data_IF_289352500337
#
_entry.id   IF_289352500337
#
_cell.length_a   1.000
_cell.length_b   1.000
_cell.length_c   1.000
_cell.angle_alpha   90.00
_cell.angle_beta   90.00
_cell.angle_gamma   90.00
#
_symmetry.space_group_name_H-M   'P 1'
#
loop_
_entity.id
_entity.type
_entity.pdbx_description
1 polymer ?
#
# COMPACT_ATOMS: atom_id res chain seq x y z
N UNK A 1 -26.91 -7.98 -2.88
CA UNK A 1 -25.67 -6.89 -1.25
C UNK A 1 -25.66 -5.82 -1.59
N UNK A 2 -25.95 -4.79 -0.47
CA UNK A 2 -26.12 -3.66 -0.97
C UNK A 2 -24.60 -2.62 -0.68
N UNK A 3 -24.10 -1.80 -1.50
CA UNK A 3 -23.06 -1.32 -1.29
C UNK A 3 -22.40 -1.07 0.29
N UNK A 4 -23.62 -0.57 1.10
CA UNK A 4 -23.61 -0.27 2.08
C UNK A 4 -23.19 -1.67 3.30
N UNK A 5 -23.54 -2.39 3.02
CA UNK A 5 -22.80 -3.72 3.78
C UNK A 5 -21.44 -4.08 3.24
N UNK A 6 -20.94 -4.05 2.35
CA UNK A 6 -19.91 -4.46 1.72
C UNK A 6 -18.89 -3.44 2.43
N UNK A 7 -19.23 -2.23 2.50
CA UNK A 7 -18.26 -1.33 2.93
C UNK A 7 -18.55 -1.63 4.31
N UNK A 8 -19.98 -2.03 5.16
CA UNK A 8 -19.48 -1.88 6.83
C UNK A 8 -18.70 -3.33 7.02
N UNK A 9 -18.40 -4.19 6.01
CA UNK A 9 -17.74 -5.39 6.19
C UNK A 9 -16.04 -4.92 6.06
N UNK A 10 -15.86 -4.45 5.01
CA UNK A 10 -14.52 -3.85 4.40
C UNK A 10 -14.03 -3.17 5.60
N UNK A 11 -14.75 -2.65 5.88
CA UNK A 11 -14.38 -1.63 7.23
C UNK A 11 -13.89 -2.33 9.39
N UNK A 12 -13.94 -3.50 9.03
CA UNK A 12 -14.11 -4.35 9.90
C UNK A 12 -12.65 -5.08 9.40
N UNK A 13 -12.07 -5.03 8.62
CA UNK A 13 -10.79 -5.34 8.59
C UNK A 13 -9.56 -4.77 9.18
N UNK A 14 -9.20 -4.88 10.17
CA UNK A 14 -8.14 -4.15 10.77
C UNK A 14 -7.20 -4.09 10.26
N UNK A 15 -6.47 -5.23 9.89
CA UNK A 15 -5.00 -5.78 9.30
C UNK A 15 -5.01 -6.94 7.68
N UNK A 16 -4.63 -6.61 6.33
CA UNK A 16 -4.81 -7.34 5.67
C UNK A 16 -3.04 -8.28 5.83
N UNK A 17 -2.63 -9.65 5.99
CA UNK A 17 -1.86 -10.03 5.82
C UNK A 17 -1.03 -10.06 4.54
N UNK A 18 0.22 -9.25 4.31
CA UNK A 18 1.29 -9.03 3.49
C UNK A 18 1.43 -10.54 2.82
N UNK A 19 1.86 -10.66 1.58
CA UNK A 19 1.94 -11.70 0.82
C UNK A 19 3.74 -12.11 0.90
N UNK A 20 4.58 -13.03 1.93
CA UNK A 20 5.79 -12.73 1.91
C UNK A 20 6.81 -12.84 1.02
N UNK A 21 6.09 -13.29 -0.06
CA UNK A 21 7.53 -13.23 -1.48
C UNK A 21 7.47 -11.64 -1.77
N UNK A 22 6.33 -11.13 -2.07
CA UNK A 22 5.95 -9.79 -2.34
C UNK A 22 7.19 -8.88 -1.44
N UNK A 23 6.78 -9.29 -0.04
CA UNK A 23 7.77 -8.73 0.90
C UNK A 23 9.41 -8.57 0.74
N UNK A 24 9.78 -9.34 0.41
CA UNK A 24 10.48 -9.98 0.30
C UNK A 24 11.49 -9.84 -1.34
N UNK A 25 10.47 -9.44 -1.96
CA UNK A 25 10.74 -8.66 -3.19
C UNK A 25 11.31 -7.87 -3.55
N UNK A 26 10.22 -6.61 -2.52
CA UNK A 26 10.35 -5.24 -2.27
C UNK A 26 11.46 -5.09 -1.35
N UNK A 27 12.24 -5.76 -0.24
CA UNK A 27 13.41 -5.71 0.32
C UNK A 27 14.71 -5.56 -0.84
N UNK A 28 14.33 -6.87 -1.45
CA UNK A 28 15.66 -6.88 -2.35
C UNK A 28 15.81 -6.13 -3.25
N UNK A 29 14.63 -5.66 -4.00
CA UNK A 29 14.63 -4.28 -4.69
C UNK A 29 14.90 -2.72 -3.92
N UNK A 30 14.72 -2.61 -3.07
CA UNK A 30 14.95 -1.66 -1.85
C UNK A 30 16.86 -1.51 -1.40
N UNK A 31 17.00 -2.53 -2.05
CA UNK A 31 18.94 -2.45 -1.72
C UNK A 31 19.56 -2.59 -3.30
N UNK A 32 19.21 -2.95 -4.52
CA UNK A 32 19.50 -2.61 -5.55
C UNK A 32 19.01 -0.94 -6.04
N UNK A 33 20.27 -0.03 -6.47
CA UNK A 33 20.29 1.26 -6.29
C UNK A 33 19.96 1.39 -8.01
N UNK A 34 19.84 0.45 -8.64
CA UNK A 34 19.62 0.29 -10.28
C UNK A 34 18.02 0.68 -10.34
N UNK A 35 17.36 -0.05 -9.15
CA UNK A 35 15.57 -0.08 -9.36
C UNK A 35 15.10 1.15 -9.55
N UNK A 36 14.47 1.31 -10.43
CA UNK A 36 13.28 2.42 -10.35
C UNK A 36 11.98 2.19 -9.40
N UNK A 37 11.83 3.82 -9.31
CA UNK A 37 10.93 3.98 -8.23
C UNK A 37 9.17 3.16 -9.25
N UNK A 38 9.00 3.25 -10.56
CA UNK A 38 8.16 2.46 -10.81
C UNK A 38 8.16 1.16 -10.79
N UNK A 39 9.10 0.58 -11.08
CA UNK A 39 9.76 -0.99 -10.73
C UNK A 39 8.73 -1.10 -9.22
N UNK A 40 9.56 -0.08 -8.20
CA UNK A 40 9.24 -0.11 -6.93
C UNK A 40 7.48 -0.61 -6.77
N UNK A 41 6.91 1.01 -7.29
CA UNK A 41 5.57 0.84 -7.18
C UNK A 41 4.58 -0.09 -7.71
N UNK A 42 5.16 -0.78 -8.96
CA UNK A 42 4.72 -1.96 -9.75
C UNK A 42 4.88 -2.78 -8.75
N UNK A 43 6.16 -3.25 -8.44
CA UNK A 43 6.00 -4.70 -7.40
C UNK A 43 5.25 -4.63 -5.94
N UNK A 44 5.08 -3.54 -5.21
CA UNK A 44 4.48 -3.33 -3.91
C UNK A 44 2.18 -3.16 -4.45
N UNK A 45 1.75 -3.03 -5.71
CA UNK A 45 0.75 -2.97 -6.49
C UNK A 45 0.44 -4.23 -6.29
N UNK A 46 1.15 -5.21 -6.60
CA UNK A 46 1.17 -6.51 -6.49
C UNK A 46 0.64 -7.10 -5.06
N UNK A 47 0.61 -6.70 -3.98
CA UNK A 47 0.34 -6.87 -2.17
C UNK A 47 -1.10 -6.02 -2.35
N UNK A 48 -2.14 -6.40 -2.15
CA UNK A 48 -3.50 -5.33 -1.69
C UNK A 48 -3.55 -5.00 -0.48
N UNK A 49 -2.48 -5.80 0.79
CA UNK A 49 -2.26 -5.53 1.74
C UNK A 49 -1.48 -4.30 2.28
N UNK A 50 -0.42 -3.85 1.39
CA UNK A 50 0.73 -3.44 1.67
C UNK A 50 0.61 -2.10 0.91
N UNK A 51 -0.42 -1.50 -0.23
CA UNK A 51 -1.09 -0.37 -0.23
C UNK A 51 -1.81 0.13 0.31
N UNK A 52 -2.61 -0.13 1.58
CA UNK A 52 -3.43 0.19 2.07
C UNK A 52 -2.51 1.33 3.38
N UNK A 53 -1.60 0.00 4.02
CA UNK A 53 -1.10 0.17 5.05
C UNK A 53 0.04 1.75 4.83
N UNK A 54 0.90 1.86 3.41
CA UNK A 54 1.93 2.51 2.98
C UNK A 54 0.56 4.16 2.73
N UNK A 55 -0.21 3.73 2.18
CA UNK A 55 -1.25 5.10 2.03
C UNK A 55 -1.84 5.52 3.13
N UNK A 56 -2.17 5.12 4.22
CA UNK A 56 -2.51 5.26 5.94
C UNK A 56 -1.08 5.85 6.62
N UNK A 57 -0.39 5.41 5.79
CA UNK A 57 1.31 5.93 6.70
C UNK A 57 1.43 7.22 6.53
N UNK A 58 1.02 7.63 5.00
CA UNK A 58 1.80 8.86 4.31
C UNK A 58 0.64 10.09 4.04
N UNK A 59 -0.63 9.15 4.27
CA UNK A 59 -1.70 10.15 4.89
C UNK A 59 -1.96 10.72 6.67
N UNK A 60 -0.97 10.38 6.81
CA UNK A 60 -0.55 10.09 8.48
C UNK A 60 -0.03 11.83 8.69
N UNK A 61 -0.31 12.47 9.68
CA UNK A 61 -0.37 14.05 10.62
C UNK A 61 1.92 13.86 10.71
N UNK A 62 2.23 12.76 10.22
CA UNK A 62 3.58 12.81 10.29
C UNK A 62 4.27 13.27 8.82
N UNK A 63 3.89 13.42 8.04
CA UNK A 63 3.60 13.19 6.36
C UNK A 63 3.47 14.74 6.22
N UNK A 64 2.09 15.40 6.68
CA UNK A 64 1.57 16.71 6.98
C UNK A 64 1.09 16.65 5.40
N UNK A 65 0.51 15.92 4.58
CA UNK A 65 0.20 16.43 3.07
C UNK A 65 -1.06 16.97 3.14
N UNK A 66 -1.32 18.01 2.49
CA UNK A 66 -2.60 19.01 2.32
C UNK A 66 -3.34 18.30 1.82
N UNK A 67 -3.47 17.37 0.67
CA UNK A 67 -4.25 16.38 0.36
C UNK A 67 -4.38 14.88 0.24
N UNK A 68 -5.40 14.18 0.36
CA UNK A 68 -5.48 12.54 0.66
C UNK A 68 -4.51 12.41 -0.46
N UNK A 69 -3.57 11.39 -0.01
CA UNK A 69 -2.78 10.67 -1.56
C UNK A 69 -3.50 9.43 -1.41
N UNK A 70 -3.79 9.30 -2.78
CA UNK A 70 -4.57 7.93 -3.00
C UNK A 70 -3.99 6.48 -3.66
N UNK A 71 -3.08 6.98 -4.88
CA UNK A 71 -2.02 6.31 -5.64
C UNK A 71 -0.72 6.62 -5.16
N UNK A 72 0.08 5.20 -5.13
CA UNK A 72 1.42 4.99 -4.87
C UNK A 72 2.09 5.32 -6.31
N UNK A 73 1.97 5.47 -7.35
CA UNK A 73 2.39 6.10 -8.32
C UNK A 73 2.45 7.32 -8.37
N UNK A 74 1.72 8.19 -7.59
CA UNK A 74 1.13 9.63 -8.06
C UNK A 74 1.97 10.34 -7.45
#
# INVERSE_FOLDING_TARGET
MNSQEILGKLDRIEDLPTLPVIAMEVNEMLRDYNTSIKELSQTIQKDQAMVPRILKLVNSAFFGFRSKISDISR
#
